data_IF_065736689723
#
_entry.id   IF_065736689723
#
_cell.length_a   1.000
_cell.length_b   1.000
_cell.length_c   1.000
_cell.angle_alpha   90.00
_cell.angle_beta   90.00
_cell.angle_gamma   90.00
#
_symmetry.space_group_name_H-M   'P 1'
#
loop_
_entity.id
_entity.type
_entity.pdbx_description
1 polymer ?
#
# COMPACT_ATOMS: atom_id res chain seq x y z
N UNK A 1 -44.77 19.38 -22.97
CA UNK A 1 -44.08 19.90 -21.65
C UNK A 1 -43.02 19.40 -20.49
N UNK A 2 -41.83 20.35 -20.66
CA UNK A 2 -40.74 20.27 -19.78
C UNK A 2 -40.92 20.32 -18.78
N UNK A 3 -41.50 19.16 -17.81
CA UNK A 3 -41.54 19.45 -16.58
C UNK A 3 -39.89 20.10 -15.55
N UNK A 4 -40.05 21.17 -15.66
CA UNK A 4 -38.76 22.38 -14.96
C UNK A 4 -38.98 21.84 -13.11
N UNK A 5 -37.88 21.69 -13.04
CA UNK A 5 -37.64 21.29 -11.20
C UNK A 5 -37.70 22.86 -10.77
N UNK A 6 -38.79 21.75 -9.45
CA UNK A 6 -39.02 23.64 -8.76
C UNK A 6 -38.05 23.87 -7.63
N UNK A 7 -38.09 24.93 -7.31
CA UNK A 7 -37.04 25.55 -6.55
C UNK A 7 -37.05 25.07 -5.50
N UNK A 8 -37.97 24.79 -4.99
CA UNK A 8 -38.21 24.14 -3.57
C UNK A 8 -37.37 22.53 -3.90
N UNK A 9 -37.95 21.98 -4.53
CA UNK A 9 -36.94 20.49 -4.45
C UNK A 9 -35.31 20.55 -4.84
N UNK A 10 -34.85 21.74 -5.61
CA UNK A 10 -33.44 22.04 -5.53
C UNK A 10 -33.12 22.43 -3.99
N UNK A 11 -33.74 23.22 -3.05
CA UNK A 11 -33.03 23.61 -1.92
C UNK A 11 -33.32 22.19 -0.83
N UNK A 12 -34.47 21.42 -0.96
CA UNK A 12 -34.61 20.04 -0.22
C UNK A 12 -32.91 19.13 -0.50
N UNK A 13 -33.32 19.03 -2.00
CA UNK A 13 -31.63 18.29 -1.96
C UNK A 13 -30.34 18.55 -1.56
N UNK A 14 -29.96 20.12 -1.71
CA UNK A 14 -28.99 20.42 -1.35
C UNK A 14 -28.82 20.77 0.20
N UNK A 15 -29.67 20.95 1.05
CA UNK A 15 -29.45 20.52 2.15
C UNK A 15 -29.29 19.15 2.70
N UNK A 16 -30.21 17.77 2.24
CA UNK A 16 -29.55 17.07 2.20
C UNK A 16 -28.19 16.63 1.88
N UNK A 17 -27.88 16.88 0.84
CA UNK A 17 -26.32 16.51 0.68
C UNK A 17 -25.51 17.25 1.60
N UNK A 18 -25.95 18.39 2.00
CA UNK A 18 -25.41 19.31 2.96
C UNK A 18 -24.93 18.57 4.04
N UNK A 19 -26.10 17.64 4.90
CA UNK A 19 -25.93 17.16 5.89
C UNK A 19 -25.13 15.75 5.73
N UNK A 20 -25.28 14.96 4.74
CA UNK A 20 -24.53 13.59 4.18
C UNK A 20 -23.38 14.23 3.90
N UNK A 21 -22.47 15.01 3.45
CA UNK A 21 -21.46 15.43 3.33
C UNK A 21 -20.47 15.66 4.28
N UNK A 22 -21.37 16.39 5.43
CA UNK A 22 -20.98 16.71 6.84
C UNK A 22 -20.18 15.52 7.41
N UNK A 23 -21.10 14.28 7.33
CA UNK A 23 -20.93 12.93 7.99
C UNK A 23 -19.52 11.96 7.06
N UNK A 24 -20.17 12.22 6.00
CA UNK A 24 -18.97 11.69 5.32
C UNK A 24 -18.16 12.05 5.07
N UNK A 25 -17.40 13.33 4.81
CA UNK A 25 -16.47 13.67 4.13
C UNK A 25 -15.26 13.30 5.42
N UNK A 26 -15.17 13.70 6.94
CA UNK A 26 -14.16 13.20 8.06
C UNK A 26 -13.42 11.48 7.80
N UNK A 27 -14.94 11.08 7.77
CA UNK A 27 -14.46 9.56 7.68
C UNK A 27 -13.79 8.93 6.12
N UNK A 28 -13.38 9.62 5.24
CA UNK A 28 -13.51 9.56 3.98
C UNK A 28 -11.22 9.83 4.25
N UNK A 29 -11.39 11.49 4.77
CA UNK A 29 -10.37 11.01 5.07
C UNK A 29 -9.18 10.45 5.81
N UNK A 30 -9.89 10.00 6.85
CA UNK A 30 -9.43 9.24 8.14
C UNK A 30 -9.10 7.57 7.35
N UNK A 31 -10.07 7.17 6.71
CA UNK A 31 -10.36 5.64 6.18
C UNK A 31 -8.90 5.80 4.91
N UNK A 32 -8.79 6.89 3.97
CA UNK A 32 -7.11 6.62 2.95
C UNK A 32 -6.36 6.80 4.19
N UNK A 33 -5.99 7.01 4.81
CA UNK A 33 -5.09 6.89 5.53
C UNK A 33 -4.54 5.70 6.04
N UNK A 34 -5.20 5.18 6.70
CA UNK A 34 -5.62 3.77 6.89
C UNK A 34 -4.77 2.47 6.00
N UNK A 35 -6.17 3.07 5.03
CA UNK A 35 -5.93 2.09 3.63
C UNK A 35 -4.37 1.93 3.00
N UNK A 36 -4.00 2.91 2.96
CA UNK A 36 -2.22 3.42 2.73
C UNK A 36 -1.55 2.41 3.08
N UNK A 37 -1.53 2.63 4.56
CA UNK A 37 -0.89 2.05 5.92
C UNK A 37 -0.81 0.35 5.77
N UNK A 38 -2.38 0.02 5.65
CA UNK A 38 -2.73 -1.52 5.35
C UNK A 38 -2.24 -1.96 3.99
N UNK A 39 -2.12 -0.96 2.75
CA UNK A 39 -1.67 -1.47 1.74
C UNK A 39 0.08 -1.65 1.82
N UNK A 40 0.70 -0.92 2.32
CA UNK A 40 2.12 -1.18 2.64
C UNK A 40 2.20 -2.41 3.49
N UNK A 41 1.83 -2.58 4.25
CA UNK A 41 1.56 -3.77 5.52
C UNK A 41 1.96 -5.03 4.46
N UNK A 42 0.59 -5.01 3.77
CA UNK A 42 0.30 -6.58 3.12
C UNK A 42 1.05 -6.27 1.43
N UNK A 43 1.33 -5.32 1.19
CA UNK A 43 3.05 -5.48 0.00
C UNK A 43 3.96 -6.12 0.49
N UNK A 44 4.55 -5.48 1.76
CA UNK A 44 5.51 -6.22 2.59
C UNK A 44 5.36 -7.19 3.03
N UNK A 45 4.45 -8.36 3.52
CA UNK A 45 4.01 -9.47 3.33
C UNK A 45 3.97 -10.00 2.29
N UNK A 46 3.55 -9.87 0.90
CA UNK A 46 3.84 -10.34 -0.08
C UNK A 46 4.87 -10.51 -1.09
N UNK A 47 6.06 -9.40 -0.30
CA UNK A 47 7.36 -9.28 -0.92
C UNK A 47 8.26 -10.47 -0.14
N UNK A 48 7.78 -10.81 1.35
CA UNK A 48 8.35 -11.93 1.87
C UNK A 48 7.79 -13.18 1.39
N UNK A 49 6.54 -13.30 0.94
CA UNK A 49 6.17 -14.53 0.65
C UNK A 49 6.98 -14.81 -0.51
N UNK A 50 7.20 -13.82 -1.45
CA UNK A 50 7.95 -13.60 -2.95
C UNK A 50 9.19 -14.62 -2.33
N UNK A 51 10.29 -13.75 -1.56
CA UNK A 51 11.48 -13.92 -1.42
C UNK A 51 11.21 -15.32 -0.79
N UNK A 52 10.57 -15.77 0.16
CA UNK A 52 10.84 -17.57 0.33
C UNK A 52 10.91 -18.46 -0.51
N UNK A 53 9.81 -17.75 -1.59
CA UNK A 53 8.70 -18.90 -2.71
C UNK A 53 10.16 -18.87 -3.73
N UNK A 54 10.85 -18.12 -3.99
CA UNK A 54 12.19 -18.35 -4.74
C UNK A 54 13.18 -19.30 -3.84
N UNK A 55 13.38 -18.47 -2.49
CA UNK A 55 14.57 -19.57 -1.85
C UNK A 55 14.28 -21.07 -1.81
N UNK A 56 12.77 -21.28 -1.61
CA UNK A 56 12.70 -22.81 -1.54
C UNK A 56 12.52 -23.18 -3.29
N UNK A 57 12.62 -22.52 -4.22
CA UNK A 57 12.41 -23.02 -5.67
C UNK A 57 13.84 -23.38 -5.82
N UNK A 58 14.57 -22.58 -5.66
CA UNK A 58 16.29 -22.57 -5.27
C UNK A 58 17.12 -24.07 -4.59
N UNK A 59 16.75 -24.11 -3.73
CA UNK A 59 16.74 -25.12 -2.46
C UNK A 59 16.20 -26.53 -3.42
N UNK A 60 14.96 -26.38 -4.47
CA UNK A 60 14.73 -27.69 -4.99
C UNK A 60 15.28 -27.89 -6.14
N UNK A 61 16.22 -26.50 -6.71
CA UNK A 61 16.93 -27.71 -8.21
C UNK A 61 18.76 -27.46 -7.71
N UNK A 62 18.60 -27.46 -6.14
CA UNK A 62 19.84 -27.50 -5.57
C UNK A 62 20.98 -26.30 -6.01
N UNK A 63 20.63 -25.35 -6.36
CA UNK A 63 21.24 -24.38 -6.56
C UNK A 63 21.05 -22.86 -5.11
N UNK A 64 22.64 -23.03 -4.86
CA UNK A 64 22.79 -21.69 -3.48
C UNK A 64 22.70 -20.98 -4.41
N UNK A 65 21.95 -20.02 -4.88
CA UNK A 65 21.79 -19.15 -5.48
C UNK A 65 20.82 -18.03 -4.27
N UNK A 66 21.53 -16.92 -3.97
CA UNK A 66 20.61 -16.01 -2.88
C UNK A 66 18.87 -15.24 -3.79
N UNK A 67 17.90 -15.69 -3.18
CA UNK A 67 17.03 -14.77 -3.82
C UNK A 67 17.07 -13.46 -4.40
N UNK A 68 17.25 -12.86 -5.67
CA UNK A 68 16.77 -11.38 -5.76
C UNK A 68 15.86 -11.00 -6.20
N UNK A 69 15.49 -9.58 -5.13
CA UNK A 69 14.36 -8.66 -6.01
C UNK A 69 14.89 -7.76 -7.11
N UNK A 70 14.56 -7.71 -8.17
CA UNK A 70 14.56 -7.07 -9.22
C UNK A 70 12.98 -6.22 -9.75
N UNK A 71 13.02 -5.22 -10.17
CA UNK A 71 11.95 -4.20 -10.58
C UNK A 71 11.34 -4.85 -11.47
N UNK A 72 11.79 -6.19 -12.10
CA UNK A 72 10.24 -6.94 -12.83
C UNK A 72 9.47 -7.98 -12.02
N UNK A 73 10.18 -8.39 -10.97
CA UNK A 73 9.28 -9.18 -9.71
C UNK A 73 8.62 -8.24 -8.77
N UNK A 74 8.36 -6.79 -8.77
CA UNK A 74 7.95 -5.60 -8.09
C UNK A 74 6.80 -5.28 -9.26
N UNK A 75 6.89 -5.43 -10.48
CA UNK A 75 5.97 -5.39 -11.64
C UNK A 75 5.12 -6.55 -11.51
N UNK A 76 5.59 -7.70 -11.23
CA UNK A 76 4.29 -8.90 -11.19
C UNK A 76 3.75 -9.22 -9.88
N UNK A 77 4.32 -8.24 -9.29
CA UNK A 77 3.35 -8.48 -7.87
C UNK A 77 2.47 -6.99 -7.80
N UNK A 78 2.03 -6.70 -9.43
CA UNK A 78 1.68 -4.87 -9.09
C UNK A 78 2.04 -3.85 -8.00
N UNK A 79 3.20 -4.10 -7.22
CA UNK A 79 3.62 -3.22 -6.37
C UNK A 79 4.41 -1.75 -7.09
N UNK A 80 3.80 -1.43 -7.76
CA UNK A 80 4.66 -0.01 -8.96
C UNK A 80 5.08 1.07 -8.39
N UNK A 81 4.40 0.73 -6.98
CA UNK A 81 5.19 2.64 -6.19
C UNK A 81 6.21 1.78 -5.30
N UNK A 82 6.79 1.12 -5.20
CA UNK A 82 8.09 0.14 -4.56
C UNK A 82 9.03 0.40 -5.50
N UNK A 83 10.41 0.79 -5.36
CA UNK A 83 11.84 1.06 -6.48
C UNK A 83 12.39 0.39 -5.41
N UNK A 84 13.21 -0.29 -6.09
CA UNK A 84 15.19 -0.65 -5.14
C UNK A 84 16.32 -0.32 -5.69
N UNK A 85 16.71 0.42 -4.86
CA UNK A 85 18.24 1.08 -4.60
C UNK A 85 18.65 0.14 -3.09
N UNK A 86 20.14 -0.20 -3.98
CA UNK A 86 20.76 -0.88 -3.11
C UNK A 86 20.78 -2.03 -1.27
N UNK A 87 19.75 -2.83 -2.55
CA UNK A 87 19.29 -3.36 -1.23
C UNK A 87 18.25 -2.66 -0.29
N UNK A 88 17.99 -1.52 -0.37
CA UNK A 88 16.66 -1.03 0.24
C UNK A 88 15.61 -0.82 -0.40
N UNK A 89 14.12 -1.43 -0.15
CA UNK A 89 12.98 -1.24 -0.52
C UNK A 89 12.72 0.45 -0.30
N UNK A 90 12.24 1.09 -1.16
CA UNK A 90 11.86 2.48 -1.31
C UNK A 90 10.52 2.86 -1.84
N UNK A 91 9.28 3.31 -1.07
CA UNK A 91 7.97 3.15 -0.96
C UNK A 91 8.12 4.86 -0.70
N UNK A 92 7.29 4.78 -2.16
CA UNK A 92 7.13 6.38 -2.65
C UNK A 92 8.35 7.45 -2.91
N UNK A 93 9.19 7.03 -2.78
CA UNK A 93 10.80 7.62 -2.39
C UNK A 93 10.23 8.62 -0.85
N UNK A 94 10.06 8.16 0.06
CA UNK A 94 9.89 8.60 1.38
C UNK A 94 10.01 7.19 2.67
N UNK A 95 9.42 5.98 2.25
CA UNK A 95 10.01 5.30 3.48
C UNK A 95 10.89 4.15 2.97
N UNK A 96 11.61 3.89 3.37
CA UNK A 96 12.80 3.01 3.68
C UNK A 96 12.80 1.77 3.76
N UNK A 97 12.93 0.53 3.44
CA UNK A 97 12.85 -0.43 3.86
C UNK A 97 14.42 -1.58 3.93
N UNK A 98 14.95 -2.17 4.43
CA UNK A 98 16.06 -2.71 4.09
C UNK A 98 15.64 -4.12 4.41
N UNK A 99 15.61 -5.05 3.27
CA UNK A 99 15.21 -6.36 2.81
C UNK A 99 16.86 -7.23 3.24
N UNK A 100 16.79 -8.29 4.16
CA UNK A 100 17.95 -9.30 4.21
C UNK A 100 17.68 -10.66 3.46
N UNK A 101 18.51 -11.00 3.07
CA UNK A 101 18.33 -12.69 2.50
C UNK A 101 17.45 -13.57 3.26
N UNK A 102 17.67 -13.34 4.64
CA UNK A 102 16.78 -14.12 5.45
C UNK A 102 15.10 -13.51 5.43
N UNK A 103 14.52 -13.35 4.93
CA UNK A 103 12.99 -12.24 4.47
C UNK A 103 13.01 -11.75 5.71
N UNK A 104 13.71 -11.22 6.25
CA UNK A 104 13.33 -10.15 7.22
C UNK A 104 13.47 -8.98 6.28
N UNK A 105 12.68 -7.86 7.18
CA UNK A 105 12.44 -6.65 6.24
C UNK A 105 12.46 -6.04 7.34
N UNK A 106 13.77 -4.68 7.73
CA UNK A 106 14.30 -3.87 8.50
C UNK A 106 13.07 -2.86 8.31
N UNK A 107 12.83 -1.76 9.00
CA UNK A 107 11.93 -0.34 8.67
C UNK A 107 13.70 0.47 8.78
N UNK A 108 13.54 1.39 7.85
CA UNK A 108 14.65 2.64 7.81
C UNK A 108 14.22 4.00 8.00
N UNK A 109 12.72 3.85 7.93
CA UNK A 109 11.99 5.12 7.95
C UNK A 109 11.62 5.58 9.16
N UNK A 110 11.12 6.60 9.78
CA UNK A 110 10.62 7.24 10.88
C UNK A 110 10.04 6.39 11.44
N UNK A 111 10.28 6.30 12.77
CA UNK A 111 9.85 5.06 14.18
C UNK A 111 8.15 5.34 14.22
N UNK A 112 7.78 6.46 13.84
CA UNK A 112 6.35 6.13 13.47
C UNK A 112 5.50 5.56 12.65
N UNK A 113 5.97 5.46 11.71
CA UNK A 113 5.45 4.65 10.53
C UNK A 113 5.74 3.24 10.92
N UNK A 114 6.74 2.67 11.71
CA UNK A 114 7.53 1.34 11.39
C UNK A 114 6.22 0.97 13.30
N UNK A 115 5.74 1.77 13.74
CA UNK A 115 5.06 1.52 15.10
C UNK A 115 4.00 1.03 15.21
N UNK A 116 3.42 1.61 14.19
CA UNK A 116 1.97 1.97 13.30
C UNK A 116 1.90 0.49 12.20
N UNK A 117 2.92 0.07 12.03
CA UNK A 117 2.97 -1.01 10.89
C UNK A 117 3.37 -2.42 11.59
N UNK A 118 3.86 -2.61 13.03
CA UNK A 118 3.94 -3.65 13.65
C UNK A 118 4.52 -4.78 13.11
N UNK A 119 6.00 -4.46 12.46
CA UNK A 119 6.77 -5.36 12.03
C UNK A 119 7.33 -6.17 13.28
#
# INVERSE_FOLDING_TARGET
>A
MIKAFSLIELTFVIIILGVLLAIAVPRLFFSKDDANLLKIKTDIATIQANILHQKTALLLSAKVQEPVLNSQILTELNLHKWSIDNQNLVFDNSVRFSYDSNATINCLSPQEICDKLKL
#
